data_IF_994909994818
#
_entry.id   IF_994909994818
#
_cell.length_a   1.000
_cell.length_b   1.000
_cell.length_c   1.000
_cell.angle_alpha   90.00
_cell.angle_beta   90.00
_cell.angle_gamma   90.00
#
_symmetry.space_group_name_H-M   'P 1'
#
loop_
_entity.id
_entity.type
_entity.pdbx_description
1 polymer ?
#
# COMPACT_ATOMS: atom_id res chain seq x y z
N UNK A 1 -58.14 -25.96 1.51
CA UNK A 1 -57.38 -27.12 0.72
C UNK A 1 -56.86 -26.67 -0.97
N UNK A 2 -57.71 -26.10 -1.35
CA UNK A 2 -57.61 -25.70 -2.89
C UNK A 2 -56.77 -24.60 -3.12
N UNK A 3 -56.26 -23.86 -2.06
CA UNK A 3 -55.49 -22.45 -1.89
C UNK A 3 -53.77 -23.01 -1.70
N UNK A 4 -53.36 -24.26 -1.14
CA UNK A 4 -52.31 -24.34 -1.08
C UNK A 4 -51.81 -25.60 -2.35
N UNK A 5 -52.87 -25.74 -2.85
CA UNK A 5 -52.51 -26.53 -4.44
C UNK A 5 -51.92 -25.48 -5.21
N UNK A 6 -52.78 -24.36 -5.24
CA UNK A 6 -52.40 -23.31 -6.06
C UNK A 6 -51.17 -22.69 -5.87
N UNK A 7 -50.48 -22.53 -4.88
CA UNK A 7 -49.30 -22.05 -4.07
C UNK A 7 -48.40 -22.63 -4.31
N UNK A 8 -48.50 -23.76 -4.18
CA UNK A 8 -47.31 -25.07 -4.38
C UNK A 8 -47.28 -24.71 -6.16
N UNK A 9 -48.28 -24.79 -6.98
CA UNK A 9 -48.17 -24.63 -8.33
C UNK A 9 -47.59 -23.42 -9.16
N UNK A 10 -47.69 -22.60 -8.20
CA UNK A 10 -46.98 -21.02 -8.82
C UNK A 10 -45.45 -21.40 -8.52
N UNK A 11 -45.20 -21.83 -7.25
CA UNK A 11 -43.54 -21.97 -6.67
C UNK A 11 -42.76 -22.79 -7.75
N UNK A 12 -43.34 -24.17 -7.77
CA UNK A 12 -42.72 -24.97 -9.16
C UNK A 12 -42.89 -24.63 -10.33
N UNK A 13 -43.48 -23.63 -11.11
CA UNK A 13 -43.40 -23.00 -12.26
C UNK A 13 -41.89 -21.53 -11.97
N UNK A 14 -42.02 -21.33 -10.93
CA UNK A 14 -40.82 -20.36 -10.51
C UNK A 14 -39.65 -20.76 -10.16
N UNK A 15 -39.73 -21.89 -9.70
CA UNK A 15 -38.44 -22.91 -9.94
C UNK A 15 -38.02 -23.72 -10.76
N UNK A 16 -38.67 -23.92 -11.78
CA UNK A 16 -38.44 -23.84 -13.32
C UNK A 16 -38.41 -22.84 -13.72
N UNK A 17 -38.04 -21.81 -14.04
CA UNK A 17 -37.59 -20.52 -14.55
C UNK A 17 -36.51 -20.62 -13.71
N UNK A 18 -35.98 -20.51 -13.07
CA UNK A 18 -35.15 -20.46 -11.93
C UNK A 18 -33.75 -21.41 -11.89
N UNK A 19 -33.87 -22.64 -12.70
CA UNK A 19 -32.88 -23.59 -13.41
C UNK A 19 -31.64 -22.51 -13.55
N UNK A 20 -30.69 -22.44 -11.90
CA UNK A 20 -29.28 -22.23 -12.14
C UNK A 20 -28.23 -23.51 -12.93
N UNK A 21 -28.04 -23.29 -14.07
CA UNK A 21 -27.07 -24.58 -14.07
C UNK A 21 -25.80 -24.01 -13.39
N UNK A 22 -25.84 -25.78 -12.66
CA UNK A 22 -24.82 -26.30 -12.03
C UNK A 22 -23.23 -26.67 -12.73
N UNK A 23 -23.79 -27.21 -14.00
CA UNK A 23 -22.57 -27.52 -14.96
C UNK A 23 -21.67 -26.57 -15.45
N UNK A 24 -21.81 -25.01 -15.44
CA UNK A 24 -21.11 -24.25 -15.79
C UNK A 24 -19.89 -24.17 -15.06
N UNK A 25 -18.66 -24.60 -15.58
CA UNK A 25 -17.34 -24.59 -14.56
C UNK A 25 -17.22 -22.92 -14.04
N UNK A 26 -16.84 -23.46 -12.32
CA UNK A 26 -16.92 -22.58 -11.77
C UNK A 26 -15.50 -21.07 -12.41
N UNK A 27 -16.14 -19.92 -12.24
CA UNK A 27 -15.06 -18.75 -12.81
C UNK A 27 -13.88 -19.12 -12.35
N UNK A 28 -12.57 -19.66 -12.96
CA UNK A 28 -11.30 -19.88 -12.57
C UNK A 28 -10.80 -18.39 -11.84
N UNK A 29 -10.92 -18.80 -10.09
CA UNK A 29 -10.39 -18.00 -9.34
C UNK A 29 -8.80 -17.19 -9.57
N UNK A 30 -8.84 -16.44 -10.33
CA UNK A 30 -7.41 -16.14 -10.67
C UNK A 30 -6.52 -15.30 -9.51
N UNK A 31 -5.32 -16.55 -8.65
CA UNK A 31 -4.94 -16.78 -7.91
C UNK A 31 -3.82 -15.23 -8.12
N UNK A 32 -4.01 -14.03 -7.40
CA UNK A 32 -2.98 -12.73 -7.17
C UNK A 32 -1.56 -13.42 -7.15
N UNK A 33 -1.01 -12.98 -7.58
CA UNK A 33 0.51 -13.43 -7.40
C UNK A 33 1.41 -12.07 -7.00
N UNK A 34 2.12 -12.62 -5.95
CA UNK A 34 3.35 -11.34 -5.39
C UNK A 34 4.06 -10.37 -6.34
N UNK A 35 4.22 -9.76 -6.51
CA UNK A 35 5.07 -8.79 -7.21
C UNK A 35 6.52 -9.10 -7.04
N UNK A 36 7.56 -9.55 -7.95
CA UNK A 36 8.67 -9.83 -7.58
C UNK A 36 9.71 -8.93 -6.96
N UNK A 37 9.18 -7.68 -7.17
CA UNK A 37 10.15 -6.45 -6.16
C UNK A 37 9.58 -6.71 -4.55
N UNK A 38 8.38 -6.73 -4.47
CA UNK A 38 7.71 -7.10 -3.13
C UNK A 38 8.54 -8.54 -2.40
N UNK A 39 8.35 -9.36 -3.04
CA UNK A 39 9.33 -10.67 -2.86
C UNK A 39 10.79 -10.66 -2.17
N UNK A 40 11.44 -9.96 -2.83
CA UNK A 40 12.74 -9.43 -2.70
C UNK A 40 12.96 -8.21 -1.58
N UNK A 41 11.84 -7.44 -1.08
CA UNK A 41 11.62 -6.56 0.30
C UNK A 41 11.40 -7.22 1.45
N UNK A 42 10.47 -8.49 1.25
CA UNK A 42 9.86 -9.55 2.14
C UNK A 42 11.21 -10.03 2.77
N UNK A 43 12.21 -10.74 1.48
CA UNK A 43 13.39 -11.92 1.86
C UNK A 43 14.36 -10.60 2.84
N UNK A 44 14.98 -9.59 2.09
CA UNK A 44 15.57 -8.86 2.40
C UNK A 44 15.34 -8.43 4.03
N UNK A 45 13.76 -8.35 4.14
CA UNK A 45 13.46 -7.42 5.77
C UNK A 45 13.69 -8.83 6.85
N UNK A 46 13.41 -10.02 6.16
CA UNK A 46 13.63 -11.64 6.48
C UNK A 46 14.71 -11.59 7.34
N UNK A 47 15.90 -11.67 6.05
CA UNK A 47 17.50 -11.60 6.26
C UNK A 47 17.63 -10.69 7.10
N UNK A 48 17.61 -9.46 7.86
CA UNK A 48 17.86 -8.24 8.59
C UNK A 48 17.17 -8.36 10.11
N UNK A 49 15.82 -8.83 9.80
CA UNK A 49 14.97 -9.16 11.03
C UNK A 49 15.80 -10.25 11.71
N UNK A 50 16.32 -11.23 11.68
CA UNK A 50 17.16 -12.38 11.68
C UNK A 50 18.46 -12.29 12.93
N UNK A 51 19.42 -11.00 12.03
CA UNK A 51 19.95 -10.31 13.16
C UNK A 51 19.67 -8.97 13.87
N UNK A 52 18.73 -8.27 14.31
CA UNK A 52 18.05 -7.81 14.92
C UNK A 52 17.95 -6.54 14.65
N UNK A 53 17.87 -6.18 13.20
CA UNK A 53 17.11 -4.98 12.91
C UNK A 53 16.09 -4.87 12.57
N UNK A 54 15.22 -3.95 12.74
CA UNK A 54 13.71 -3.65 12.48
C UNK A 54 13.30 -2.04 11.27
N UNK A 55 12.44 -2.29 10.42
CA UNK A 55 11.95 -1.70 9.10
C UNK A 55 11.26 -0.48 9.92
N UNK A 56 11.90 0.40 9.53
CA UNK A 56 10.99 1.55 9.89
C UNK A 56 10.69 1.69 8.89
N UNK A 57 8.92 2.79 9.14
CA UNK A 57 8.70 3.25 7.96
C UNK A 57 8.30 5.15 8.28
N UNK A 58 8.38 5.79 7.07
CA UNK A 58 7.98 7.03 7.33
C UNK A 58 7.53 7.72 6.60
N UNK A 59 6.23 9.03 6.40
CA UNK A 59 5.68 9.66 5.79
C UNK A 59 6.63 10.09 4.40
N UNK A 60 5.93 9.98 2.74
CA UNK A 60 6.49 10.98 2.12
C UNK A 60 6.16 12.18 1.85
N UNK A 61 5.37 13.01 2.56
CA UNK A 61 5.57 14.37 3.13
C UNK A 61 6.37 14.77 4.02
N UNK A 62 7.57 15.42 3.60
CA UNK A 62 9.00 15.75 5.18
C UNK A 62 9.06 17.18 5.17
N UNK A 63 9.62 17.42 6.06
CA UNK A 63 10.46 18.76 6.65
C UNK A 63 11.23 19.15 5.77
N UNK A 64 11.63 19.88 5.14
CA UNK A 64 13.34 20.71 4.49
C UNK A 64 14.37 19.81 5.70
N UNK A 65 13.87 20.05 6.73
CA UNK A 65 15.06 19.42 8.01
C UNK A 65 15.44 18.69 7.70
N UNK A 66 14.39 17.46 8.10
CA UNK A 66 14.83 16.34 8.17
C UNK A 66 15.37 15.50 6.57
N UNK A 67 15.19 16.21 5.52
CA UNK A 67 15.70 15.44 4.48
C UNK A 67 16.97 16.05 3.91
N UNK A 68 17.38 17.05 4.41
CA UNK A 68 18.62 18.14 3.84
C UNK A 68 19.36 18.15 5.34
N UNK A 69 18.49 19.24 5.81
CA UNK A 69 19.62 19.91 7.28
C UNK A 69 20.08 19.11 8.16
N UNK A 70 19.03 18.41 8.41
CA UNK A 70 19.95 16.79 9.68
C UNK A 70 20.71 16.16 9.20
N UNK A 71 20.76 16.12 8.02
CA UNK A 71 21.76 15.13 7.11
C UNK A 71 22.96 15.83 6.02
N UNK A 72 23.06 16.73 7.29
CA UNK A 72 24.48 17.78 6.83
C UNK A 72 24.48 17.94 5.27
N UNK A 73 23.33 18.41 4.63
CA UNK A 73 23.37 19.08 3.28
C UNK A 73 23.11 20.31 3.38
N UNK A 74 24.09 20.73 2.93
CA UNK A 74 24.58 22.57 2.86
C UNK A 74 23.28 23.37 1.88
N UNK A 75 22.93 24.86 2.20
CA UNK A 75 21.79 25.25 1.73
C UNK A 75 22.13 25.29 0.01
N UNK A 76 23.29 25.36 -0.68
CA UNK A 76 23.91 25.82 -1.68
C UNK A 76 23.60 24.42 -2.51
N UNK A 77 23.82 23.09 -1.72
CA UNK A 77 23.89 21.59 -2.33
C UNK A 77 22.34 21.55 -3.59
N UNK A 78 23.33 21.44 -4.67
CA UNK A 78 22.39 20.82 -6.07
C UNK A 78 21.38 20.11 -5.91
N UNK A 79 21.12 19.51 -5.17
CA UNK A 79 20.19 18.16 -4.78
C UNK A 79 18.76 19.24 -4.01
N UNK A 80 18.90 20.13 -3.16
CA UNK A 80 17.74 21.24 -2.84
C UNK A 80 17.66 21.66 -4.24
N UNK A 81 17.91 21.91 -5.14
CA UNK A 81 17.32 22.76 -6.71
C UNK A 81 15.92 21.98 -7.09
N UNK A 82 15.11 22.61 -6.96
CA UNK A 82 13.29 22.89 -7.80
C UNK A 82 13.48 21.88 -8.72
N UNK A 83 14.47 21.47 -9.50
CA UNK A 83 14.42 20.42 -10.48
C UNK A 83 14.68 19.07 -9.77
N UNK A 84 15.25 19.28 -8.79
CA UNK A 84 15.48 17.77 -8.30
C UNK A 84 14.57 17.25 -6.90
N UNK A 85 14.15 18.30 -6.38
CA UNK A 85 13.04 18.23 -5.22
C UNK A 85 11.54 18.99 -5.30
N UNK A 86 10.70 18.03 -4.85
CA UNK A 86 9.11 18.47 -4.87
C UNK A 86 8.80 19.43 -3.93
N UNK A 87 8.81 20.75 -4.04
CA UNK A 87 8.34 21.50 -2.80
C UNK A 87 6.69 21.93 -3.00
N UNK A 88 6.34 21.53 -1.66
CA UNK A 88 4.53 21.35 -1.71
C UNK A 88 4.24 23.03 -1.33
N UNK A 89 5.30 23.68 -0.82
CA UNK A 89 5.09 25.19 -0.29
C UNK A 89 5.85 26.26 -0.99
N UNK A 90 5.22 27.33 -1.10
CA UNK A 90 6.25 28.66 -1.47
C UNK A 90 7.48 28.90 -0.49
N UNK A 91 7.11 28.43 0.61
CA UNK A 91 8.72 28.99 1.79
C UNK A 91 9.60 27.64 1.67
N UNK A 92 9.54 26.78 1.28
CA UNK A 92 10.13 25.44 0.43
C UNK A 92 10.66 24.96 1.94
N UNK A 93 9.74 24.46 3.22
CA UNK A 93 10.26 24.43 4.04
C UNK A 93 9.14 22.83 4.22
N UNK A 94 8.41 22.46 3.06
CA UNK A 94 7.36 21.09 2.70
C UNK A 94 7.70 20.31 2.02
N UNK A 95 8.25 19.36 1.53
CA UNK A 95 8.50 18.77 0.34
C UNK A 95 8.30 17.40 0.06
N UNK A 96 8.18 16.65 -0.92
CA UNK A 96 7.66 15.16 -1.08
C UNK A 96 10.06 14.49 -0.33
N UNK A 97 9.88 13.80 0.13
CA UNK A 97 11.36 13.27 0.15
C UNK A 97 11.75 12.86 -1.17
N UNK A 98 12.90 13.15 -1.16
CA UNK A 98 13.86 12.51 -2.38
C UNK A 98 14.41 11.28 -1.82
N UNK A 99 14.42 10.44 -0.89
CA UNK A 99 15.33 9.63 -0.33
C UNK A 99 14.34 8.97 1.19
N UNK A 100 15.34 7.78 1.34
CA UNK A 100 14.78 7.55 2.76
C UNK A 100 15.56 8.29 3.89
N UNK A 101 16.36 8.56 3.62
CA UNK A 101 17.23 8.89 5.39
C UNK A 101 16.40 10.15 6.22
N UNK A 102 15.27 10.67 6.12
CA UNK A 102 14.84 11.10 6.65
C UNK A 102 14.33 10.14 7.56
N UNK A 103 13.73 9.16 7.37
CA UNK A 103 13.03 8.26 8.47
C UNK A 103 14.21 7.45 9.32
N UNK A 104 15.51 7.53 8.95
CA UNK A 104 16.78 7.58 9.92
C UNK A 104 16.49 8.66 11.21
N UNK A 105 16.55 10.24 10.74
CA UNK A 105 16.57 11.23 11.45
C UNK A 105 15.16 10.79 12.27
N UNK A 106 14.24 11.05 11.94
CA UNK A 106 12.92 10.52 12.81
C UNK A 106 13.22 9.43 13.82
N UNK A 107 13.72 8.29 13.55
CA UNK A 107 13.78 6.88 14.29
C UNK A 107 14.81 7.92 15.54
N UNK A 108 16.25 8.17 14.81
CA UNK A 108 17.03 8.90 16.20
C UNK A 108 16.61 10.16 16.95
N UNK A 109 15.43 10.63 16.39
CA UNK A 109 15.08 11.70 17.32
C UNK A 109 14.04 11.20 18.25
N UNK A 110 13.48 10.32 18.19
CA UNK A 110 12.04 9.59 18.68
C UNK A 110 12.81 8.14 19.76
N UNK A 111 14.11 7.73 19.49
CA UNK A 111 15.20 7.07 20.59
C UNK A 111 15.82 7.61 21.08
N UNK A 112 15.21 7.61 22.41
CA UNK A 112 16.14 8.35 23.62
C UNK A 112 16.86 6.92 24.49
#
# INVERSE_FOLDING_TARGET
MKNLEIETKEINDKLKDEKIDVTLPIRPFKQGKIHPVSQVIDEISSIFSEIGFSVAEGPDVETEYNNFTALNTPEDHPARDMHDTFYLEENKKILLRTHTSPVQIRTMLNEK
#
